data_IF_270147280972
#
_entry.id   IF_270147280972
#
_cell.length_a   1.000
_cell.length_b   1.000
_cell.length_c   1.000
_cell.angle_alpha   90.00
_cell.angle_beta   90.00
_cell.angle_gamma   90.00
#
_symmetry.space_group_name_H-M   'P 1'
#
loop_
_entity.id
_entity.type
_entity.pdbx_description
1 polymer ?
#
# COMPACT_ATOMS: atom_id res chain seq x y z
N UNK A 1 3.82 -21.50 0.15
CA UNK A 1 2.34 -21.11 0.10
C UNK A 1 2.40 -19.45 -0.21
N UNK A 2 1.65 -19.20 -1.02
CA UNK A 2 1.74 -18.34 -1.80
C UNK A 2 0.20 -17.29 -0.77
N UNK A 3 0.65 -15.88 -1.05
CA UNK A 3 -0.51 -14.60 -0.42
C UNK A 3 -1.37 -14.63 -1.54
N UNK A 4 -2.89 -15.23 -1.03
CA UNK A 4 -4.33 -14.63 -1.57
C UNK A 4 -4.18 -13.23 -1.90
N UNK A 5 -4.80 -12.62 -2.44
CA UNK A 5 -5.33 -11.45 -2.38
C UNK A 5 -6.35 -11.27 -1.59
N UNK A 6 -7.03 -11.97 -1.19
CA UNK A 6 -8.04 -11.46 0.13
C UNK A 6 -6.96 -11.19 1.48
N UNK A 7 -6.10 -12.66 1.56
CA UNK A 7 -4.84 -12.32 2.63
C UNK A 7 -4.57 -11.22 2.66
N UNK A 8 -3.56 -10.83 1.51
CA UNK A 8 -3.08 -9.20 1.46
C UNK A 8 -3.44 -7.84 1.72
N UNK A 9 -5.16 -8.07 1.47
CA UNK A 9 -5.68 -6.95 1.62
C UNK A 9 -6.18 -6.74 3.15
N UNK A 10 -6.72 -8.37 3.67
CA UNK A 10 -6.91 -8.19 5.19
C UNK A 10 -5.70 -8.03 6.19
N UNK A 11 -4.75 -8.43 5.55
CA UNK A 11 -3.28 -7.35 6.40
C UNK A 11 -3.02 -6.27 6.13
N UNK A 12 -2.96 -5.61 4.91
CA UNK A 12 -3.22 -4.35 4.88
C UNK A 12 -4.15 -3.52 5.63
N UNK A 13 -5.28 -3.60 5.75
CA UNK A 13 -6.31 -3.63 5.85
C UNK A 13 -6.18 -2.79 7.50
N UNK A 14 -5.67 -4.37 8.40
CA UNK A 14 -5.57 -4.21 9.95
C UNK A 14 -3.99 -3.51 10.17
N UNK A 15 -3.19 -3.17 8.88
CA UNK A 15 -1.82 -2.34 9.10
C UNK A 15 -2.17 -0.91 9.16
N UNK A 16 -2.71 -0.65 8.13
CA UNK A 16 -3.44 0.83 7.95
C UNK A 16 -4.76 1.36 8.92
N UNK A 17 -5.02 0.37 9.64
CA UNK A 17 -5.29 1.06 11.35
C UNK A 17 -4.74 1.88 11.85
N UNK A 18 -3.54 1.58 11.75
CA UNK A 18 -2.19 2.60 12.79
C UNK A 18 -1.76 2.85 11.61
N UNK A 19 -1.63 4.80 11.58
CA UNK A 19 -0.71 5.25 10.70
C UNK A 19 1.00 4.90 10.43
N UNK A 20 1.19 4.53 11.74
CA UNK A 20 2.64 4.13 12.46
C UNK A 20 2.87 3.31 11.43
N UNK A 21 2.04 2.23 10.96
CA UNK A 21 2.60 1.04 10.19
C UNK A 21 2.69 1.58 8.46
N UNK A 22 2.57 2.77 8.20
CA UNK A 22 2.50 3.13 6.64
C UNK A 22 4.03 3.82 6.70
N UNK A 23 4.75 3.39 6.06
CA UNK A 23 5.84 3.93 5.55
C UNK A 23 5.92 4.35 3.97
N UNK A 24 6.23 5.51 4.08
CA UNK A 24 6.13 6.49 2.23
C UNK A 24 8.04 6.44 1.83
N UNK A 25 8.34 5.55 0.66
CA UNK A 25 9.18 6.12 0.07
C UNK A 25 9.22 7.52 -0.12
N UNK A 26 10.38 8.00 -0.59
CA UNK A 26 11.05 9.32 -1.12
C UNK A 26 10.35 9.32 -2.94
N UNK A 27 10.23 8.44 -3.21
CA UNK A 27 9.53 7.72 -4.61
C UNK A 27 7.59 8.66 -4.81
N UNK A 28 7.45 7.70 -3.40
CA UNK A 28 5.99 7.72 -2.85
C UNK A 28 5.59 9.31 -2.66
N UNK A 29 6.53 9.96 -1.77
CA UNK A 29 5.77 11.13 -1.20
C UNK A 29 6.45 12.10 -2.49
N UNK A 30 7.06 11.90 -3.65
CA UNK A 30 7.67 12.33 -4.45
C UNK A 30 6.18 12.23 -5.44
N UNK A 31 5.57 11.52 -5.66
CA UNK A 31 4.42 11.37 -6.86
C UNK A 31 3.51 11.75 -6.02
N UNK A 32 3.28 12.03 -4.69
CA UNK A 32 2.29 12.39 -4.30
C UNK A 32 1.90 13.63 -4.15
N UNK A 33 2.70 14.72 -4.01
CA UNK A 33 3.66 16.01 -4.30
C UNK A 33 3.01 16.69 -5.48
N UNK A 34 3.33 15.94 -6.55
CA UNK A 34 3.13 15.89 -7.92
C UNK A 34 1.82 15.50 -8.25
N UNK A 35 0.97 14.78 -7.69
CA UNK A 35 -0.29 14.34 -8.11
C UNK A 35 -1.91 15.07 -7.44
N UNK A 36 -0.99 16.00 -6.40
CA UNK A 36 -2.05 16.31 -5.28
C UNK A 36 -2.51 14.96 -4.53
N UNK A 37 -1.86 14.17 -4.02
CA UNK A 37 -2.92 12.92 -3.33
C UNK A 37 -2.05 13.34 -1.89
N UNK A 38 -3.28 13.30 -1.16
CA UNK A 38 -2.50 13.29 0.37
C UNK A 38 -2.69 12.30 1.33
N UNK A 39 -1.88 12.04 2.16
CA UNK A 39 -1.90 10.82 3.36
C UNK A 39 -3.73 10.48 3.59
N UNK A 40 -4.27 11.21 3.56
CA UNK A 40 -6.05 10.37 3.92
C UNK A 40 -6.53 9.65 3.00
N UNK A 41 -6.06 10.15 1.65
CA UNK A 41 -6.73 9.96 0.14
C UNK A 41 -5.75 8.06 0.62
N UNK A 42 -4.54 7.96 0.49
CA UNK A 42 -3.97 7.07 0.29
C UNK A 42 -4.32 5.69 1.74
N UNK A 43 -4.66 6.36 2.76
CA UNK A 43 -4.92 5.76 4.26
C UNK A 43 -6.13 5.07 3.63
N UNK A 44 -7.17 5.89 2.69
CA UNK A 44 -8.38 5.68 2.46
C UNK A 44 -8.32 4.35 1.53
N UNK A 45 -7.77 4.42 0.46
CA UNK A 45 -7.22 3.25 -0.49
C UNK A 45 -6.23 2.28 0.21
N UNK A 46 -5.74 1.75 1.19
CA UNK A 46 -5.30 0.86 1.69
C UNK A 46 -6.13 0.60 3.18
N UNK A 47 -7.06 1.08 3.35
CA UNK A 47 -8.30 0.25 3.93
C UNK A 47 -9.45 -0.48 3.72
N UNK A 48 -10.26 0.29 2.16
CA UNK A 48 -11.35 0.46 1.64
C UNK A 48 -11.14 -0.33 0.51
N UNK A 49 -9.47 -0.11 -0.15
CA UNK A 49 -9.14 -0.77 -1.33
C UNK A 49 -9.69 -2.25 -2.22
N UNK A 50 -9.65 -2.40 -3.05
CA UNK A 50 -9.12 -3.90 -3.52
C UNK A 50 -7.86 -3.77 -4.43
N UNK A 51 -7.29 -5.53 -3.95
CA UNK A 51 -6.19 -5.38 -4.65
C UNK A 51 -6.67 -5.52 -6.33
N UNK A 52 -5.80 -4.71 -7.48
CA UNK A 52 -6.08 -4.88 -7.85
C UNK A 52 -4.60 -5.14 -9.23
N UNK A 53 -3.56 -5.90 -8.57
CA UNK A 53 -2.77 -6.39 -9.35
C UNK A 53 -1.49 -6.73 -8.20
N UNK A 54 -1.53 -8.32 -8.47
CA UNK A 54 -1.04 -9.27 -7.33
C UNK A 54 -1.57 -9.58 -6.57
N UNK A 55 -1.26 -10.55 -5.08
CA UNK A 55 -0.43 -10.28 -4.36
C UNK A 55 1.24 -11.03 -5.10
N UNK A 56 2.45 -10.66 -4.91
CA UNK A 56 3.89 -11.43 -6.03
C UNK A 56 4.89 -11.08 -5.13
N UNK A 57 5.48 -11.94 -5.07
CA UNK A 57 7.68 -12.09 -4.44
C UNK A 57 7.71 -10.81 -5.39
N UNK A 58 8.11 -10.19 -4.07
CA UNK A 58 9.02 -8.70 -4.91
C UNK A 58 10.94 -9.58 -4.60
N UNK A 59 11.64 -8.12 -4.51
CA UNK A 59 12.94 -9.02 -4.09
C UNK A 59 12.87 -9.19 -2.47
N UNK A 60 14.32 -9.90 -2.18
CA UNK A 60 14.25 -9.97 -0.77
C UNK A 60 13.06 -10.50 0.01
N UNK A 61 12.44 -10.89 -0.10
CA UNK A 61 11.05 -11.51 0.74
C UNK A 61 10.14 -10.49 1.51
N UNK A 62 9.77 -9.52 0.40
CA UNK A 62 8.44 -8.62 0.35
C UNK A 62 7.54 -9.61 -0.42
N UNK A 63 6.23 -8.76 0.06
CA UNK A 63 5.53 -9.21 -1.00
C UNK A 63 4.31 -8.01 -1.64
N UNK A 64 4.35 -7.67 -3.29
CA UNK A 64 4.22 -6.83 -3.92
C UNK A 64 2.56 -6.89 -4.11
N UNK A 65 1.90 -5.50 -4.19
CA UNK A 65 0.87 -5.40 -4.72
C UNK A 65 0.24 -4.13 -5.13
N UNK A 66 -0.67 -3.80 -5.85
CA UNK A 66 -1.78 -2.38 -6.24
C UNK A 66 -2.89 -2.57 -5.57
N UNK A 67 -3.03 -1.55 -4.88
CA UNK A 67 -4.77 -1.32 -4.34
C UNK A 67 -5.28 -0.36 -5.22
N UNK A 68 -6.49 -0.72 -5.57
CA UNK A 68 -7.45 0.72 -6.29
C UNK A 68 -8.79 1.08 -5.72
N UNK A 69 -8.57 2.46 -5.12
CA UNK A 69 -10.09 3.04 -4.21
C UNK A 69 -10.71 3.58 -5.41
N UNK A 70 -11.77 3.98 -5.43
CA UNK A 70 -12.63 5.08 -6.09
C UNK A 70 -12.83 6.01 -4.83
N UNK A 71 -12.39 7.25 -5.15
CA UNK A 71 -12.35 8.47 -4.11
C UNK A 71 -13.21 9.58 -4.83
N UNK A 72 -13.75 10.68 -4.34
CA UNK A 72 -14.80 11.46 -4.85
C UNK A 72 -14.98 11.88 -6.13
N UNK A 73 -13.64 12.06 -6.49
CA UNK A 73 -13.44 12.48 -8.29
C UNK A 73 -12.47 11.85 -9.01
N UNK A 74 -11.68 10.66 -8.40
CA UNK A 74 -10.75 10.13 -8.94
C UNK A 74 -10.63 8.62 -8.53
N UNK A 75 -10.23 7.82 -9.35
CA UNK A 75 -9.64 6.36 -8.87
C UNK A 75 -8.08 6.66 -8.76
N UNK A 76 -7.92 6.22 -7.26
CA UNK A 76 -6.56 6.42 -7.20
C UNK A 76 -6.02 4.60 -6.72
N UNK A 77 -5.07 4.94 -7.27
CA UNK A 77 -4.10 3.12 -6.95
C UNK A 77 -2.72 3.59 -6.50
N UNK A 78 -2.68 2.73 -5.66
CA UNK A 78 -1.59 2.92 -4.82
C UNK A 78 -0.71 1.09 -4.77
N UNK A 79 0.50 1.33 -4.78
CA UNK A 79 1.36 0.15 -5.03
C UNK A 79 2.12 0.51 -3.64
N UNK A 80 1.87 -1.31 -2.68
CA UNK A 80 2.65 -1.23 -1.96
C UNK A 80 3.48 -2.73 -1.49
N UNK A 81 4.19 -2.41 -0.84
CA UNK A 81 5.44 -3.73 0.03
C UNK A 81 5.16 -4.04 1.70
N UNK A 82 4.67 -5.07 1.76
CA UNK A 82 4.55 -5.86 2.97
C UNK A 82 5.94 -6.14 3.31
N UNK A 83 6.36 -5.74 3.89
CA UNK A 83 7.44 -6.03 4.80
C UNK A 83 7.62 -6.21 6.43
N UNK A 84 8.70 -6.41 7.03
CA UNK A 84 8.74 -6.52 8.16
C UNK A 84 9.55 -5.59 8.67
N UNK A 85 9.73 -4.91 10.11
CA UNK A 85 10.56 -4.25 10.80
C UNK A 85 11.25 -4.89 11.67
N UNK A 86 12.10 -5.50 11.80
CA UNK A 86 13.55 -5.75 12.43
C UNK A 86 13.33 -5.46 14.17
N UNK A 87 13.55 -3.80 14.05
CA UNK A 87 13.75 -3.14 14.84
C UNK A 87 12.86 -3.10 15.91
N UNK A 88 11.72 -2.84 15.29
CA UNK A 88 10.22 -2.93 16.00
C UNK A 88 9.60 -4.44 16.33
N UNK A 89 10.04 -5.31 15.42
CA UNK A 89 9.21 -6.77 15.54
C UNK A 89 7.94 -6.66 15.29
N UNK A 90 7.34 -6.15 13.69
CA UNK A 90 6.60 -5.81 13.65
C UNK A 90 6.14 -5.50 12.28
N UNK A 91 5.04 -5.93 11.40
CA UNK A 91 4.63 -6.14 10.30
C UNK A 91 4.55 -4.43 9.58
N UNK A 92 5.00 -3.87 8.53
CA UNK A 92 4.62 -2.34 8.08
C UNK A 92 4.19 -2.39 6.75
N UNK A 93 3.75 -1.51 6.18
CA UNK A 93 3.07 -1.27 4.55
C UNK A 93 4.19 -0.56 4.24
N UNK A 94 4.96 -0.17 3.06
CA UNK A 94 5.84 0.50 2.33
C UNK A 94 5.06 0.96 1.22
N UNK A 95 5.00 1.90 0.88
CA UNK A 95 4.05 3.05 -0.56
C UNK A 95 5.35 3.03 -1.10
N UNK A 96 5.40 2.07 -2.10
CA UNK A 96 6.81 2.46 -3.28
C UNK A 96 6.70 3.50 -4.31
N UNK A 97 5.28 3.64 -5.21
CA UNK A 97 4.97 3.95 -6.69
C UNK A 97 3.28 4.15 -6.51
N UNK A 98 2.75 5.26 -7.15
CA UNK A 98 1.41 5.34 -7.76
C UNK A 98 1.32 5.06 -9.46
N UNK A 99 -0.02 4.53 -9.45
CA UNK A 99 -0.49 4.33 -10.65
C UNK A 99 -0.87 5.21 -10.83
N UNK A 100 -1.72 5.81 -12.42
CA UNK A 100 -2.20 5.94 -13.35
C UNK A 100 -2.57 4.87 -13.78
N UNK A 101 -4.03 4.40 -13.76
CA UNK A 101 -4.79 3.36 -14.66
C UNK A 101 -6.23 4.23 -15.05
#
# INVERSE_FOLDING_TARGET
>A
MDLSPAAAARIIRRLAVDDASVFFTRHAERRMFERHVSVPEVLSVLRRGRIVEGPARGARWHWRCSLAHALRERELTVAVALGWDAERSRQIIVITVFGDR
#
